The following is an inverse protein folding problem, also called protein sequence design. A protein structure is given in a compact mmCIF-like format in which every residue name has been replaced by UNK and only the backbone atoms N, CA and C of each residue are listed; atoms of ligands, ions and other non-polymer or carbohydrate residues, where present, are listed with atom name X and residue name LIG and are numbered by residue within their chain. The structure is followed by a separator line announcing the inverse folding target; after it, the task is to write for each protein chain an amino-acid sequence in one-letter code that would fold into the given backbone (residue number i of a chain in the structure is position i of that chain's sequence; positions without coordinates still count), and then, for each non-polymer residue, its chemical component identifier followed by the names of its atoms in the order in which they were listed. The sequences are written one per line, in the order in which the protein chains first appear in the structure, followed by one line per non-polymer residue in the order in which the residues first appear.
data_IF_027836318470
#
_entry.id   IF_027836318470
#
_cell.length_a   1.000
_cell.length_b   1.000
_cell.length_c   1.000
_cell.angle_alpha   90.00
_cell.angle_beta   90.00
_cell.angle_gamma   90.00
#
_symmetry.space_group_name_H-M   'P 1'
#
loop_
_entity.id
_entity.type
_entity.pdbx_description
1 polymer ?
#
# COMPACT_ATOMS: atom_id res chain seq x y z
N UNK A 1 -14.70 12.10 -7.07
CA UNK A 1 -14.84 11.03 -8.35
C UNK A 1 -15.79 10.27 -8.61
N UNK A 2 -16.08 9.83 -9.96
CA UNK A 2 -16.84 8.85 -10.34
C UNK A 2 -16.86 7.33 -9.47
N UNK A 3 -17.73 6.93 -9.27
CA UNK A 3 -17.11 5.19 -8.85
C UNK A 3 -17.68 4.42 -9.73
N UNK A 4 -17.43 4.73 -10.81
CA UNK A 4 -17.55 3.76 -12.33
C UNK A 4 -16.24 3.48 -13.32
N UNK A 5 -16.31 2.37 -13.29
CA UNK A 5 -14.79 2.03 -13.53
C UNK A 5 -15.08 1.23 -15.02
N UNK A 6 -14.34 1.96 -15.71
CA UNK A 6 -14.40 0.43 -17.26
C UNK A 6 -12.87 0.31 -17.00
N UNK A 7 -12.87 -1.12 -18.18
CA UNK A 7 -11.27 -1.85 -17.82
C UNK A 7 -10.63 -1.20 -18.21
N UNK A 8 -9.19 -0.91 -18.11
CA UNK A 8 -8.13 -0.48 -18.63
C UNK A 8 -7.67 -1.33 -20.32
N UNK A 9 -7.14 -0.57 -21.13
CA UNK A 9 -6.65 -1.00 -22.36
C UNK A 9 -5.15 -1.11 -22.16
N UNK A 10 -4.63 -0.65 -21.29
CA UNK A 10 -3.02 -0.72 -21.24
C UNK A 10 -2.60 0.49 -19.92
N UNK A 11 -0.84 0.11 -19.73
CA UNK A 11 -0.23 1.00 -18.92
C UNK A 11 -0.39 2.52 -18.50
N UNK A 12 -1.06 2.87 -20.25
CA UNK A 12 -1.32 4.61 -20.32
C UNK A 12 -1.79 5.04 -19.96
N UNK A 13 -3.24 3.52 -19.75
CA UNK A 13 -4.40 4.57 -18.40
C UNK A 13 -4.20 4.87 -17.43
N UNK A 14 -2.93 4.00 -16.60
CA UNK A 14 -2.41 4.39 -15.30
C UNK A 14 -1.94 5.78 -15.47
N UNK A 15 -1.17 6.24 -16.07
CA UNK A 15 -0.44 7.12 -16.41
C UNK A 15 -1.14 8.13 -16.54
N UNK A 16 -2.51 8.31 -17.12
CA UNK A 16 -3.59 9.76 -16.79
C UNK A 16 -3.75 9.88 -15.51
N UNK A 17 -3.75 8.99 -14.56
CA UNK A 17 -3.99 9.15 -13.25
C UNK A 17 -3.19 9.83 -12.27
N UNK A 18 -2.27 10.14 -12.98
CA UNK A 18 -1.05 10.16 -12.08
C UNK A 18 -0.96 11.91 -11.78
N UNK A 19 -0.69 12.31 -10.68
CA UNK A 19 -0.77 13.74 -10.41
C UNK A 19 0.11 14.91 -11.12
N UNK A 20 1.16 14.25 -11.77
CA UNK A 20 2.25 15.03 -12.82
C UNK A 20 2.44 14.04 -13.61
N UNK A 21 1.72 13.28 -15.18
CA UNK A 21 2.40 12.59 -15.40
C UNK A 21 3.96 12.45 -16.66
N UNK A 22 4.12 13.81 -16.47
CA UNK A 22 4.83 13.74 -17.48
C UNK A 22 6.60 13.03 -16.23
N UNK A 23 6.33 13.87 -15.26
CA UNK A 23 7.08 13.60 -14.40
C UNK A 23 7.59 12.03 -13.53
N UNK A 24 6.24 11.77 -13.33
CA UNK A 24 6.30 10.72 -12.50
C UNK A 24 6.21 9.29 -13.22
N UNK A 25 5.87 9.31 -14.59
CA UNK A 25 6.00 8.23 -15.57
C UNK A 25 7.66 7.84 -16.34
N UNK A 26 7.88 7.35 -15.63
CA UNK A 26 9.67 7.63 -15.61
C UNK A 26 10.15 5.84 -15.78
N UNK A 27 11.09 5.61 -16.96
CA UNK A 27 11.74 4.03 -16.57
C UNK A 27 12.55 4.28 -15.23
N UNK A 28 12.62 3.00 -14.82
CA UNK A 28 13.33 3.14 -13.53
C UNK A 28 12.53 3.23 -12.07
N UNK A 29 11.61 3.55 -12.02
CA UNK A 29 10.37 4.41 -10.98
C UNK A 29 9.48 3.56 -11.12
N UNK A 30 8.54 3.49 -10.12
CA UNK A 30 7.66 2.93 -9.53
C UNK A 30 6.29 3.03 -10.25
N UNK A 31 5.92 4.47 -10.31
CA UNK A 31 4.68 4.02 -11.09
C UNK A 31 4.63 3.87 -12.16
N UNK A 32 5.31 3.42 -13.58
CA UNK A 32 5.35 3.19 -14.90
C UNK A 32 5.79 1.49 -14.60
N UNK A 33 7.08 0.76 -13.81
CA UNK A 33 6.98 -0.55 -13.54
C UNK A 33 5.94 -0.76 -13.08
N UNK A 34 5.20 -0.24 -12.10
CA UNK A 34 4.17 -1.49 -11.44
C UNK A 34 2.98 -1.35 -12.13
N UNK A 35 2.83 -0.33 -13.32
CA UNK A 35 1.85 -0.55 -14.16
C UNK A 35 1.90 -1.62 -15.35
N UNK A 36 3.26 -1.40 -15.93
CA UNK A 36 3.46 -2.95 -16.86
C UNK A 36 3.84 -3.69 -15.82
N UNK A 37 3.72 -4.04 -14.76
CA UNK A 37 3.99 -5.17 -14.33
C UNK A 37 2.42 -6.08 -13.76
N UNK A 38 1.52 -5.33 -13.83
CA UNK A 38 0.10 -5.40 -13.38
C UNK A 38 -0.54 -6.04 -14.96
N UNK A 39 -0.50 -4.75 -15.80
CA UNK A 39 -0.96 -5.51 -16.86
C UNK A 39 -1.02 -6.71 -17.21
N UNK A 40 0.72 -6.84 -17.69
CA UNK A 40 1.25 -8.11 -18.06
C UNK A 40 0.63 -9.31 -17.28
N UNK A 41 0.06 -9.50 -16.17
CA UNK A 41 -0.14 -10.57 -15.12
C UNK A 41 -2.07 -10.58 -15.84
N UNK A 42 -2.15 -12.24 -16.20
CA UNK A 42 -3.33 -12.64 -16.08
C UNK A 42 -3.55 -12.82 -14.37
N UNK A 43 -4.64 -11.67 -14.29
CA UNK A 43 -4.49 -11.64 -12.96
C UNK A 43 -3.70 -11.14 -11.52
N UNK A 44 -2.97 -11.60 -10.60
CA UNK A 44 -2.41 -11.41 -9.49
C UNK A 44 -0.76 -11.16 -10.24
N UNK A 45 -0.18 -9.90 -10.27
CA UNK A 45 1.49 -10.73 -10.22
C UNK A 45 2.03 -11.62 -9.42
N UNK A 46 3.02 -12.43 -10.33
CA UNK A 46 3.14 -14.08 -9.56
C UNK A 46 3.69 -13.99 -8.21
N UNK A 47 4.59 -12.98 -7.54
CA UNK A 47 5.12 -12.30 -6.41
C UNK A 47 3.84 -11.76 -5.16
N UNK A 48 3.11 -11.39 -5.97
CA UNK A 48 1.64 -10.65 -5.13
C UNK A 48 0.86 -11.89 -4.95
N UNK A 49 0.68 -12.85 -6.06
CA UNK A 49 -0.19 -13.94 -5.84
C UNK A 49 0.62 -15.02 -4.36
N UNK A 50 1.96 -15.04 -4.45
CA UNK A 50 2.73 -15.94 -3.82
C UNK A 50 2.71 -15.47 -2.02
N UNK A 51 2.98 -14.03 -2.11
CA UNK A 51 2.23 -13.90 -1.05
C UNK A 51 0.36 -14.30 0.00
N UNK A 52 -0.46 -14.79 -0.59
CA UNK A 52 -1.51 -14.84 -0.64
C UNK A 52 -1.88 -16.23 -0.36
N UNK A 53 -0.99 -17.28 -1.35
CA UNK A 53 -1.04 -18.53 -1.18
C UNK A 53 -1.55 -18.92 -2.77
N UNK A 54 -1.36 -20.17 -3.14
CA UNK A 54 -2.14 -21.22 -3.97
C UNK A 54 -3.87 -20.51 -4.32
N UNK A 55 -4.23 -20.46 -5.57
CA UNK A 55 -5.33 -20.33 -5.72
C UNK A 55 -5.78 -18.97 -5.26
N UNK A 56 -5.12 -17.98 -5.02
CA UNK A 56 -5.32 -16.48 -4.84
C UNK A 56 -6.21 -16.12 -6.13
N UNK A 57 -6.98 -15.01 -6.15
CA UNK A 57 -7.86 -14.79 -7.21
C UNK A 57 -7.86 -13.16 -7.16
N UNK A 58 -7.36 -12.42 -8.20
CA UNK A 58 -7.40 -10.62 -8.45
C UNK A 58 -9.08 -10.55 -8.85
N UNK A 59 -9.79 -10.01 -7.85
CA UNK A 59 -11.22 -9.43 -8.36
C UNK A 59 -10.94 -8.31 -9.23
N UNK A 60 -10.41 -7.20 -8.32
CA UNK A 60 -10.56 -6.21 -8.89
C UNK A 60 -9.17 -4.83 -8.71
N UNK A 61 -8.45 -4.57 -9.78
CA UNK A 61 -7.48 -3.53 -8.98
C UNK A 61 -7.87 -1.73 -9.50
N UNK A 62 -7.73 -1.15 -8.60
CA UNK A 62 -8.22 0.14 -9.18
C UNK A 62 -6.79 0.85 -9.00
N UNK A 63 -6.37 1.69 -10.12
CA UNK A 63 -4.77 2.24 -9.67
C UNK A 63 -5.22 3.58 -9.15
N UNK A 64 -4.27 4.50 -8.56
CA UNK A 64 -4.10 5.55 -8.08
C UNK A 64 -4.92 5.77 -6.96
N UNK A 65 -5.86 4.83 -6.32
CA UNK A 65 -7.20 4.69 -5.31
C UNK A 65 -6.47 5.74 -4.35
N UNK A 66 -7.74 6.65 -3.81
CA UNK A 66 -7.82 7.79 -3.21
C UNK A 66 -8.94 7.48 -1.92
N UNK A 67 -8.44 7.30 -0.80
CA UNK A 67 -8.92 6.91 0.24
C UNK A 67 -9.12 8.47 1.36
N UNK A 68 -10.13 8.55 1.97
CA UNK A 68 -10.21 9.70 2.92
C UNK A 68 -10.67 8.77 4.16
N UNK A 69 -9.13 9.88 4.94
CA UNK A 69 -8.81 9.21 6.00
C UNK A 69 -9.65 10.12 7.50
N UNK A 70 -11.11 10.22 7.11
CA UNK A 70 -12.08 10.60 7.95
C UNK A 70 -11.82 12.00 8.50
N UNK A 71 -11.02 12.86 8.03
CA UNK A 71 -10.94 14.01 8.11
C UNK A 71 -10.74 15.06 7.02
N UNK A 72 -10.63 16.22 6.89
CA UNK A 72 -10.36 17.59 5.99
C UNK A 72 -9.79 17.66 5.28
N UNK A 73 -8.73 16.95 5.85
CA UNK A 73 -6.99 16.71 5.24
C UNK A 73 -7.05 16.26 3.61
N UNK A 74 -6.02 16.02 3.61
CA UNK A 74 -5.30 15.40 2.35
C UNK A 74 -5.61 13.88 2.26
N UNK A 75 -6.65 13.37 1.14
CA UNK A 75 -6.51 12.01 1.02
C UNK A 75 -5.28 10.93 1.01
N UNK A 76 -5.25 9.68 1.29
CA UNK A 76 -4.06 8.94 0.96
C UNK A 76 -4.19 8.24 -0.37
N UNK A 77 -3.43 8.08 -1.16
CA UNK A 77 -3.59 7.78 -2.58
C UNK A 77 -2.40 6.80 -3.05
N UNK A 78 -3.01 5.42 -2.79
CA UNK A 78 -2.36 4.01 -3.23
C UNK A 78 -1.91 4.14 -4.43
N UNK A 79 -0.83 3.65 -5.50
CA UNK A 79 -1.07 2.82 -6.36
C UNK A 79 -1.61 2.45 -6.83
N UNK A 80 -1.73 1.04 -5.86
CA UNK A 80 -2.86 -0.10 -6.48
C UNK A 80 -3.74 -0.47 -5.16
N UNK A 81 -5.15 -0.64 -5.36
CA UNK A 81 -6.40 -1.13 -4.99
C UNK A 81 -6.51 -1.87 -5.37
N UNK A 82 -6.46 -3.19 -4.70
CA UNK A 82 -6.72 -4.76 -5.00
C UNK A 82 -7.82 -5.25 -3.99
N UNK A 83 -8.69 -5.74 -4.65
CA UNK A 83 -9.89 -6.80 -3.82
C UNK A 83 -8.98 -7.77 -4.44
N UNK A 84 -9.01 -8.96 -3.44
CA UNK A 84 -8.28 -10.22 -3.84
C UNK A 84 -9.10 -11.29 -2.46
N UNK A 85 -9.40 -12.20 -3.51
CA UNK A 85 -9.82 -13.42 -3.07
C UNK A 85 -8.55 -14.56 -2.42
N UNK A 86 -8.73 -15.05 -1.52
CA UNK A 86 -7.56 -16.05 -1.06
C UNK A 86 -8.67 -16.93 0.36
N UNK A 87 -8.26 -18.68 0.20
CA UNK A 87 -8.83 -19.00 1.19
C UNK A 87 -10.32 -19.04 1.60
N UNK A 88 -11.43 -18.99 0.65
CA UNK A 88 -12.79 -18.16 0.63
C UNK A 88 -12.68 -17.14 2.17
N UNK A 89 -11.62 -16.30 1.89
CA UNK A 89 -12.08 -15.03 2.32
C UNK A 89 -11.45 -13.73 1.38
N UNK A 90 -11.63 -12.60 1.53
CA UNK A 90 -11.95 -11.30 0.74
C UNK A 90 -10.98 -10.86 1.25
N UNK A 91 -10.21 -9.79 0.73
CA UNK A 91 -9.18 -9.13 1.61
C UNK A 91 -9.23 -7.87 0.58
N UNK A 92 -9.05 -6.44 1.16
CA UNK A 92 -8.93 -4.66 0.75
C UNK A 92 -7.54 -5.21 0.55
N UNK A 93 -6.74 -4.83 -0.40
CA UNK A 93 -5.28 -5.11 -0.70
C UNK A 93 -4.91 -3.56 -0.66
N UNK A 94 -3.84 -2.90 -0.43
CA UNK A 94 -3.39 -1.31 -0.36
C UNK A 94 -2.08 -1.80 -0.79
N UNK A 95 -1.32 -1.65 -2.37
CA UNK A 95 -0.36 -1.97 -2.62
C UNK A 95 0.70 -0.51 -3.09
N UNK A 96 1.84 -0.78 -2.38
CA UNK A 96 2.62 0.56 -2.72
C UNK A 96 4.05 0.34 -3.37
N UNK A 97 3.81 1.10 -4.47
CA UNK A 97 5.13 0.31 -5.37
C UNK A 97 6.81 1.18 -5.43
N UNK A 98 7.47 0.36 -4.79
CA UNK A 98 9.00 1.03 -4.70
C UNK A 98 10.04 0.63 -5.26
N UNK A 99 11.47 1.22 -5.77
CA UNK A 99 12.22 0.69 -7.11
C UNK A 99 13.44 1.34 -5.80
N UNK A 100 13.42 3.10 -5.77
CA UNK A 100 15.21 3.56 -5.09
C UNK A 100 13.99 4.84 -4.36
N UNK A 101 13.06 5.04 -4.53
CA UNK A 101 12.15 6.67 -4.10
C UNK A 101 12.06 5.77 -2.28
N UNK A 102 12.24 6.72 -1.53
CA UNK A 102 12.06 6.88 -0.15
C UNK A 102 10.35 6.31 0.21
N UNK A 103 9.50 6.21 1.57
CA UNK A 103 8.40 6.37 1.71
C UNK A 103 8.11 7.52 1.94
N UNK A 104 9.17 8.61 1.69
CA UNK A 104 9.07 10.01 1.82
C UNK A 104 9.40 10.29 3.45
N UNK A 105 8.45 11.54 4.08
CA UNK A 105 9.26 11.93 5.26
C UNK A 105 8.63 11.17 6.65
N UNK A 106 9.99 10.73 7.55
CA UNK A 106 9.53 10.38 8.68
C UNK A 106 8.41 10.76 9.61
N UNK A 107 8.09 10.47 10.71
CA UNK A 107 7.10 10.88 11.74
C UNK A 107 7.97 12.43 11.97
N UNK A 108 9.03 12.25 12.81
CA UNK A 108 9.87 12.96 13.17
C UNK A 108 10.27 14.44 12.09
N UNK A 109 10.24 13.97 10.86
CA UNK A 109 10.28 15.42 9.89
C UNK A 109 8.75 15.47 9.57
N UNK A 110 8.12 14.80 8.90
CA UNK A 110 6.19 15.39 8.99
C UNK A 110 5.94 15.79 9.84
N UNK A 111 6.26 15.23 11.75
CA UNK A 111 5.56 15.80 12.69
C UNK A 111 5.74 17.32 13.18
N UNK A 112 7.04 18.16 13.00
CA UNK A 112 7.48 19.44 13.28
C UNK A 112 6.69 20.14 13.36
N UNK A 113 6.17 20.84 14.40
CA UNK A 113 5.44 21.83 14.72
C UNK A 113 3.79 21.33 14.01
N UNK A 114 3.23 20.33 14.57
CA UNK A 114 2.13 19.85 13.73
C UNK A 114 0.70 21.23 14.18
N UNK A 115 0.22 21.34 13.16
CA UNK A 115 -1.16 22.07 13.31
C UNK A 115 -2.37 21.17 13.92
N UNK A 116 -3.62 21.82 14.30
CA UNK A 116 -3.74 20.83 15.36
C UNK A 116 -4.69 19.70 14.10
N UNK A 117 -4.76 19.88 12.76
CA UNK A 117 -5.37 18.85 11.85
C UNK A 117 -4.15 18.19 11.86
N UNK A 118 -3.41 18.14 11.99
CA UNK A 118 -2.12 17.37 11.79
C UNK A 118 -2.03 16.51 12.90
N UNK A 119 -2.39 17.02 14.20
CA UNK A 119 -2.41 16.58 15.43
C UNK A 119 -3.33 15.21 15.48
N UNK A 120 -4.71 16.06 15.09
CA UNK A 120 -5.87 15.23 14.81
C UNK A 120 -5.66 13.56 14.33
N UNK A 121 -4.89 14.13 13.27
CA UNK A 121 -4.66 12.75 11.51
C UNK A 121 -3.50 11.96 12.58
N UNK A 122 -2.86 12.14 12.83
CA UNK A 122 -1.61 11.45 13.48
C UNK A 122 -2.23 10.29 14.79
N UNK A 123 -2.92 11.62 15.62
CA UNK A 123 -3.80 10.86 16.60
C UNK A 123 -4.81 9.48 15.79
N UNK A 124 -5.38 9.74 14.94
CA UNK A 124 -6.59 8.56 14.30
C UNK A 124 -5.76 7.81 13.73
N UNK A 125 -4.44 7.86 13.80
CA UNK A 125 -3.85 6.81 12.56
C UNK A 125 -2.91 5.72 13.41
N UNK A 126 -2.79 6.33 14.87
CA UNK A 126 -2.14 5.40 16.00
C UNK A 126 -3.34 5.00 16.50
N UNK A 127 -4.41 5.54 16.66
CA UNK A 127 -5.87 4.53 17.16
C UNK A 127 -6.01 3.62 16.32
N UNK A 128 -6.33 3.67 15.15
CA UNK A 128 -6.65 2.41 14.09
C UNK A 128 -5.65 1.39 14.40
N UNK A 129 -4.11 1.85 13.76
CA UNK A 129 -3.12 0.75 13.97
C UNK A 129 -3.14 0.08 15.79
N UNK A 130 -3.76 0.58 16.54
CA UNK A 130 -3.50 0.16 17.64
C UNK A 130 -1.97 0.36 18.59
N UNK A 131 -1.74 1.56 18.12
CA UNK A 131 -0.12 1.87 18.63
C UNK A 131 0.08 3.11 19.41
N UNK A 132 0.78 3.43 20.33
CA UNK A 132 1.19 4.43 21.22
C UNK A 132 1.20 5.79 20.23
N UNK A 133 0.79 7.55 20.64
CA UNK A 133 0.59 8.70 19.98
C UNK A 133 1.62 9.20 20.50
N UNK A 134 2.46 9.87 20.50
CA UNK A 134 3.05 9.65 18.86
C UNK A 134 3.64 8.73 19.06
N UNK A 135 4.04 8.13 17.79
CA UNK A 135 4.73 6.66 17.30
C UNK A 135 6.11 6.67 17.74
N UNK A 136 6.94 5.93 17.27
CA UNK A 136 8.32 6.23 17.18
C UNK A 136 8.83 7.08 16.08
N UNK A 137 9.75 8.19 16.09
CA UNK A 137 10.14 9.21 15.14
C UNK A 137 10.42 8.92 14.12
N UNK A 138 11.58 7.61 13.75
CA UNK A 138 12.17 7.19 12.81
C UNK A 138 10.71 6.75 11.90
N UNK A 139 9.74 6.35 12.21
CA UNK A 139 9.07 5.55 11.34
C UNK A 139 9.01 6.81 10.00
N UNK A 140 8.41 6.07 8.84
CA UNK A 140 7.55 6.42 7.48
C UNK A 140 6.58 6.84 7.67
N UNK A 141 6.02 8.21 7.45
CA UNK A 141 4.33 8.80 7.88
C UNK A 141 3.84 8.15 7.03
N UNK A 142 4.45 7.47 5.90
CA UNK A 142 3.46 7.05 4.04
C UNK A 142 2.96 5.81 4.82
N UNK A 143 3.84 4.91 5.78
CA UNK A 143 3.33 3.37 5.80
C UNK A 143 2.01 3.43 6.78
N UNK A 144 1.74 4.50 7.79
CA UNK A 144 0.45 4.39 8.62
C UNK A 144 -0.70 4.72 7.88
N UNK A 145 -0.18 5.93 6.89
CA UNK A 145 -1.43 6.34 6.33
C UNK A 145 -2.09 5.00 4.58
N UNK A 146 -0.97 4.57 4.60
CA UNK A 146 -1.17 3.62 3.71
C UNK A 146 -2.18 2.16 4.14
N UNK A 147 -1.30 2.01 5.33
CA UNK A 147 -1.60 0.89 6.03
C UNK A 147 -3.62 0.89 6.79
N UNK A 148 -3.89 2.01 7.22
CA UNK A 148 -5.03 2.57 7.55
C UNK A 148 -6.16 2.78 6.42
N UNK A 149 -5.54 2.93 5.21
CA UNK A 149 -6.29 3.29 3.88
C UNK A 149 -6.55 1.86 3.66
N UNK A 150 -5.96 1.19 3.62
CA UNK A 150 -6.29 -0.62 3.43
C UNK A 150 -7.73 -0.71 4.40
N UNK A 151 -7.45 -0.34 5.51
CA UNK A 151 -8.66 -1.09 6.91
C UNK A 151 -9.66 -0.20 6.83
N UNK A 152 -9.49 1.27 6.26
CA UNK A 152 -10.73 2.16 5.97
C UNK A 152 -11.56 1.53 4.48
N UNK A 153 -10.85 1.11 3.47
CA UNK A 153 -11.60 0.22 2.52
C UNK A 153 -11.61 -1.24 2.76
N UNK A 154 -11.17 -2.01 3.32
CA UNK A 154 -11.75 -2.95 3.76
C UNK A 154 -13.14 -2.89 4.67
N UNK A 155 -13.47 -1.68 5.33
CA UNK A 155 -14.38 -1.82 6.01
C UNK A 155 -15.47 -1.48 5.30
N UNK A 156 -15.64 -0.82 4.02
CA UNK A 156 -16.37 0.23 3.22
C UNK A 156 -16.82 -0.97 1.81
N UNK A 157 -15.76 -2.03 1.58
CA UNK A 157 -16.13 -3.39 0.89
C UNK A 157 -16.59 -4.20 1.36
N UNK A 158 -16.46 -4.37 2.87
CA UNK A 158 -17.04 -5.31 3.83
C UNK A 158 -16.29 -6.61 3.66
N UNK A 159 -14.63 -6.32 3.32
CA UNK A 159 -14.00 -7.58 3.36
C UNK A 159 -13.61 -7.93 4.56
N UNK A 160 -13.50 -9.45 4.59
CA UNK A 160 -12.69 -9.95 5.74
C UNK A 160 -11.35 -9.64 6.13
N UNK A 161 -10.86 -9.32 5.36
CA UNK A 161 -9.37 -8.70 6.08
C UNK A 161 -9.11 -7.90 5.27
N UNK A 162 -7.98 -7.20 5.58
CA UNK A 162 -7.13 -5.75 5.07
C UNK A 162 -5.53 -6.44 4.96
N UNK A 163 -4.82 -5.70 3.86
CA UNK A 163 -3.11 -5.75 3.63
C UNK A 163 -2.92 -4.58 3.17
N UNK A 164 -1.84 -4.21 3.61
CA UNK A 164 -0.85 -3.20 2.66
C UNK A 164 0.85 -3.82 2.64
N UNK A 165 0.78 -3.83 1.52
CA UNK A 165 1.84 -4.81 1.09
C UNK A 165 2.50 -3.51 0.01
N UNK A 166 3.82 -3.84 0.38
CA UNK A 166 4.86 -3.11 -0.55
C UNK A 166 5.31 -3.97 -1.97
N UNK A 167 5.06 -3.54 -2.73
CA UNK A 167 5.83 -4.36 -4.20
C UNK A 167 7.02 -3.07 -4.76
N UNK A 168 8.35 -4.36 -4.49
CA UNK A 168 9.53 -3.48 -4.69
C UNK A 168 10.40 -4.29 -5.84
N UNK A 169 10.89 -3.71 -6.49
CA UNK A 169 11.23 -3.83 -8.14
C UNK A 169 13.02 -3.59 -7.69
N UNK A 170 13.24 -2.89 -6.54
CA UNK A 170 14.38 -2.74 -5.85
C UNK A 170 15.85 -3.63 -6.24
N UNK A 171 16.65 -3.80 -6.68
CA UNK A 171 17.52 -4.96 -6.73
C UNK A 171 18.07 -5.50 -5.77
N UNK A 172 17.86 -4.22 -4.91
CA UNK A 172 18.70 -4.29 -3.53
C UNK A 172 17.57 -4.40 -2.02
N UNK A 173 16.27 -4.71 -2.55
CA UNK A 173 15.62 -4.30 -1.37
C UNK A 173 15.73 -3.26 -0.90
N UNK A 174 15.84 -1.67 -1.59
CA UNK A 174 15.55 -0.50 -0.50
C UNK A 174 14.64 -0.12 0.06
N UNK A 175 14.63 0.46 1.18
CA UNK A 175 13.65 0.54 2.04
C UNK A 175 13.30 -0.52 3.41
N UNK A 176 13.50 -1.66 2.41
CA UNK A 176 12.99 -2.97 3.55
C UNK A 176 13.31 -2.60 5.00
N UNK A 177 14.67 -2.42 5.32
CA UNK A 177 14.91 -1.79 6.88
C UNK A 177 13.90 -1.06 7.68
N UNK A 178 13.04 0.30 6.51
CA UNK A 178 12.16 1.08 6.98
C UNK A 178 10.87 0.55 7.54
N UNK A 179 10.51 -0.41 6.29
CA UNK A 179 9.45 -1.08 6.25
C UNK A 179 9.62 -2.20 7.34
N UNK A 180 10.42 -3.09 7.76
CA UNK A 180 10.35 -3.67 8.62
C UNK A 180 10.39 -3.30 10.34
N UNK A 181 11.08 -1.93 10.56
CA UNK A 181 10.85 -1.21 11.50
C UNK A 181 9.57 -0.56 11.55
N UNK A 182 8.18 -0.44 10.68
CA UNK A 182 7.50 -0.11 11.03
C UNK A 182 5.98 -1.52 11.34
N UNK A 183 6.99 -2.78 10.84
CA UNK A 183 6.28 -3.78 11.11
C UNK A 183 6.48 -4.73 13.03
N UNK A 184 7.73 -3.71 13.08
CA UNK A 184 8.27 -4.48 14.46
C UNK A 184 7.57 -2.75 15.14
N UNK A 185 7.23 -2.28 15.07
CA UNK A 185 6.06 -1.22 15.74
C UNK A 185 4.78 -1.72 15.95
N UNK A 186 4.17 -2.81 15.24
CA UNK A 186 3.05 -3.67 15.38
C UNK A 186 2.93 -4.64 16.12
N UNK A 187 4.45 -5.19 16.25
CA UNK A 187 4.71 -6.56 17.23
C UNK A 187 4.87 -7.85 16.60
N UNK A 188 5.05 -7.47 14.93
CA UNK A 188 5.62 -8.46 14.05
C UNK A 188 6.86 -8.39 13.67
N UNK A 189 7.29 -9.12 13.34
CA UNK A 189 8.31 -8.99 12.60
C UNK A 189 8.65 -9.67 10.89
N UNK A 190 9.32 -8.00 9.95
CA UNK A 190 8.76 -8.64 9.16
C UNK A 190 9.81 -9.52 8.02
N UNK A 191 9.58 -9.91 6.92
CA UNK A 191 10.09 -11.27 6.52
C UNK A 191 9.74 -10.79 4.74
N UNK A 192 10.46 -11.28 3.72
CA UNK A 192 10.42 -10.84 2.85
C UNK A 192 10.10 -11.92 2.00
N UNK A 193 9.24 -11.76 1.13
CA UNK A 193 8.20 -12.76 0.12
C UNK A 193 6.96 -13.34 1.21
N UNK A 194 6.64 -13.31 2.51
CA UNK A 194 5.58 -13.34 3.15
C UNK A 194 5.04 -12.55 3.55
N UNK A 195 3.79 -12.68 4.08
CA UNK A 195 2.73 -12.05 4.96
C UNK A 195 3.18 -12.03 6.42
N UNK A 196 3.20 -11.00 7.37
CA UNK A 196 3.17 -10.74 8.65
C UNK A 196 1.38 -10.55 9.22
N UNK A 197 1.06 -10.83 9.75
CA UNK A 197 -0.49 -10.66 10.38
C UNK A 197 -0.73 -10.42 11.64
N UNK A 198 -1.74 -9.58 12.07
CA UNK A 198 -2.26 -9.25 13.37
C UNK A 198 -3.96 -8.91 13.06
N UNK A 199 -4.58 -9.41 14.40
CA UNK A 199 -6.41 -9.36 14.78
C UNK A 199 -5.86 -7.78 15.03
N UNK A 200 -7.09 -6.90 14.50
CA UNK A 200 -7.62 -5.62 14.48
C UNK A 200 -8.49 -5.87 15.68
N UNK A 201 -8.29 -4.21 16.60
CA UNK A 201 -9.65 -4.18 17.47
C UNK A 201 -11.24 -5.36 17.15
N UNK A 202 -11.71 -4.51 16.21
CA UNK A 202 -12.93 -5.19 15.30
C UNK A 202 -12.69 -6.67 14.35
N UNK A 203 -11.89 -7.19 15.41
CA UNK A 203 -11.69 -8.94 14.96
C UNK A 203 -11.21 -9.18 13.28
N UNK A 204 -10.84 -8.36 12.31
CA UNK A 204 -10.58 -8.30 11.02
C UNK A 204 -8.65 -8.95 11.49
N UNK A 205 -8.43 -8.95 10.06
CA UNK A 205 -7.16 -9.56 10.31
C UNK A 205 -6.28 -8.90 9.17
N UNK A 206 -5.25 -7.84 9.72
CA UNK A 206 -4.73 -7.08 8.94
C UNK A 206 -3.00 -7.80 8.87
N UNK A 207 -2.81 -8.06 7.33
CA UNK A 207 -1.91 -8.75 7.04
C UNK A 207 -0.86 -7.53 6.53
N UNK A 208 0.43 -7.57 6.12
CA UNK A 208 1.56 -6.63 6.03
C UNK A 208 2.44 -7.91 5.21
N UNK A 209 2.92 -7.33 3.90
CA UNK A 209 3.88 -8.07 3.40
C UNK A 209 5.00 -6.94 2.16
N UNK A 210 6.28 -7.63 2.06
CA UNK A 210 6.82 -7.05 1.00
C UNK A 210 7.00 -7.92 -0.19
N UNK A 211 6.66 -7.90 -1.53
CA UNK A 211 6.68 -8.55 -2.68
C UNK A 211 7.79 -8.02 -3.52
N UNK A 212 8.66 -9.20 -3.80
CA UNK A 212 9.71 -8.77 -4.83
C UNK A 212 9.28 -8.54 -6.18
N UNK A 213 9.41 -7.85 -6.90
CA UNK A 213 9.04 -7.67 -8.22
C UNK A 213 10.25 -8.03 -9.39
N UNK A 214 9.49 -8.73 -10.50
CA UNK A 214 10.75 -8.71 -11.38
C UNK A 214 11.14 -7.62 -12.21
N UNK A 215 12.54 -8.07 -12.19
CA UNK A 215 13.05 -6.83 -12.98
C UNK A 215 13.20 -6.20 -13.63
N UNK A 216 13.25 -7.46 -14.60
CA UNK A 216 12.75 -7.06 -16.18
C UNK A 216 11.68 -6.05 -16.46
N UNK A 217 10.47 -5.68 -15.84
CA UNK A 217 9.92 -4.18 -15.21
C UNK A 217 10.36 -2.80 -15.28
N UNK A 218 11.46 -2.59 -14.73
CA UNK A 218 12.42 -1.79 -14.72
C UNK A 218 12.85 -1.14 -16.11
N UNK A 219 13.14 -1.82 -17.09
CA UNK A 219 13.56 -1.72 -18.19
C UNK A 219 12.14 -1.19 -19.22
N UNK A 220 11.08 -1.12 -18.96
CA UNK A 220 9.65 -1.17 -19.65
C UNK A 220 9.43 0.31 -19.35
#
# INVERSE_FOLDING_TARGET
MRRIYVPTTGPQNWQTLLADPEKQWRTGYSARTLAHCWEAAEGLPPEIAALFGPGSELLIAIPEHKVSLRDAGRESQTDVFALVKSSNRTIAVAVEGKVNESFGPTIADWYQEPSPGKQQRLAFLCDQLGVECPPRSEIHYQLFHRTVSAMLEAERFKTDDAAMIVHSFSPENKWFDAYAEFVDLLGLTADLGRLVSKTLADGRTLHLGWAKGARDFLAT
#
